data_IF_087259072374
#
_entry.id   IF_087259072374
#
_cell.length_a   1.000
_cell.length_b   1.000
_cell.length_c   1.000
_cell.angle_alpha   90.00
_cell.angle_beta   90.00
_cell.angle_gamma   90.00
#
_symmetry.space_group_name_H-M   'P 1'
#
loop_
_entity.id
_entity.type
_entity.pdbx_description
1 polymer ?
#
# COMPACT_ATOMS: atom_id res chain seq x y z
N UNK A 1 2.72 1.21 8.13
CA UNK A 1 2.99 1.91 6.39
C UNK A 1 3.06 3.03 6.38
N UNK A 2 3.74 3.74 5.85
CA UNK A 2 3.81 5.39 5.34
C UNK A 2 2.39 5.71 4.90
N UNK A 3 2.42 7.33 5.24
CA UNK A 3 1.06 7.44 5.10
C UNK A 3 0.80 7.75 3.14
N UNK A 4 1.71 7.58 2.65
CA UNK A 4 1.46 7.38 1.10
C UNK A 4 2.67 6.64 0.57
N UNK A 5 2.27 5.57 -0.02
CA UNK A 5 3.75 5.18 -0.79
C UNK A 5 3.39 5.04 -1.88
N UNK A 6 4.55 5.48 -3.47
CA UNK A 6 4.44 5.34 -4.94
C UNK A 6 4.67 3.77 -5.31
N UNK A 7 4.53 2.76 -6.03
CA UNK A 7 4.71 1.50 -6.51
C UNK A 7 5.92 1.44 -7.62
N UNK A 8 6.94 1.27 -6.98
CA UNK A 8 8.08 2.01 -8.55
C UNK A 8 7.79 1.57 -9.52
N UNK A 9 6.82 0.11 -9.77
CA UNK A 9 6.58 -0.37 -11.27
C UNK A 9 4.96 -1.07 -11.21
N UNK A 10 4.54 -1.67 -12.14
CA UNK A 10 3.07 -2.68 -11.91
C UNK A 10 3.36 -3.21 -11.13
N UNK A 11 4.33 -3.81 -11.32
CA UNK A 11 4.40 -5.31 -11.09
C UNK A 11 4.64 -5.31 -9.26
N UNK A 12 4.89 -3.87 -8.66
CA UNK A 12 4.94 -4.10 -7.16
C UNK A 12 3.78 -2.94 -7.00
N UNK A 13 2.92 -2.60 -8.08
CA UNK A 13 1.50 -1.81 -7.76
C UNK A 13 0.60 -3.18 -7.46
N UNK A 14 0.58 -4.55 -8.07
CA UNK A 14 -0.06 -5.38 -7.54
C UNK A 14 1.01 -6.11 -6.79
N UNK A 15 1.52 -6.17 -6.18
CA UNK A 15 2.35 -7.01 -4.89
C UNK A 15 1.27 -5.85 -3.64
N UNK A 16 1.54 -4.87 -3.70
CA UNK A 16 0.85 -3.34 -3.25
C UNK A 16 -0.51 -3.74 -2.80
N UNK A 17 -1.13 -4.16 -4.09
CA UNK A 17 -2.65 -4.23 -3.64
C UNK A 17 -3.17 -6.21 -3.14
N UNK A 18 -2.52 -6.65 -3.56
CA UNK A 18 -2.40 -7.88 -3.21
C UNK A 18 -2.34 -8.47 -1.10
N UNK A 19 -1.76 -7.15 -0.65
CA UNK A 19 -1.47 -7.20 0.33
C UNK A 19 -2.16 -6.20 1.06
N UNK A 20 -2.98 -6.06 0.56
CA UNK A 20 -4.21 -4.52 1.32
C UNK A 20 -5.06 -5.49 2.29
N UNK A 21 -5.21 -4.60 3.65
CA UNK A 21 -6.00 -5.14 4.57
C UNK A 21 -7.20 -4.07 4.96
N UNK A 22 -8.08 -4.80 5.37
CA UNK A 22 -9.50 -4.15 5.65
C UNK A 22 -9.86 -4.45 7.31
N UNK A 23 -9.77 -3.76 8.21
CA UNK A 23 -10.71 -3.76 9.74
C UNK A 23 -12.36 -4.17 9.18
N UNK A 24 -12.44 -5.29 10.14
CA UNK A 24 -13.49 -6.02 10.68
C UNK A 24 -14.24 -5.59 10.83
N UNK A 25 -15.75 -4.90 10.51
CA UNK A 25 -16.41 -4.35 11.12
C UNK A 25 -17.59 -5.15 11.88
N UNK A 26 -18.39 -4.32 12.95
CA UNK A 26 -19.50 -5.22 13.62
C UNK A 26 -20.76 -5.84 12.46
N UNK A 27 -20.82 -5.78 11.47
CA UNK A 27 -21.53 -6.43 10.53
C UNK A 27 -20.61 -7.89 10.12
N UNK A 28 -19.50 -8.21 10.05
CA UNK A 28 -18.54 -9.67 9.82
C UNK A 28 -18.55 -10.53 11.51
N UNK A 29 -18.63 -11.42 10.81
CA UNK A 29 -18.16 -12.32 11.74
C UNK A 29 -16.71 -12.30 12.50
N UNK A 30 -16.08 -11.99 13.79
CA UNK A 30 -14.82 -12.04 14.35
C UNK A 30 -15.09 -10.46 15.25
N UNK A 31 -14.02 -10.48 15.99
CA UNK A 31 -13.93 -9.59 16.80
C UNK A 31 -13.76 -8.02 15.81
N UNK A 32 -14.32 -7.17 16.56
CA UNK A 32 -14.09 -5.86 16.09
C UNK A 32 -12.88 -5.37 16.03
N UNK A 33 -12.53 -4.74 14.65
CA UNK A 33 -11.33 -4.09 14.86
C UNK A 33 -10.09 -4.59 14.83
N UNK A 34 -10.68 -6.29 14.70
CA UNK A 34 -9.18 -6.88 13.89
C UNK A 34 -8.85 -6.82 12.04
N UNK A 35 -8.08 -6.87 12.04
CA UNK A 35 -7.21 -6.63 10.45
C UNK A 35 -7.39 -8.15 9.66
N UNK A 36 -7.82 -8.31 8.53
CA UNK A 36 -7.89 -9.25 7.24
C UNK A 36 -7.35 -9.00 6.30
N UNK A 37 -6.91 -10.00 5.53
CA UNK A 37 -6.34 -9.57 4.33
C UNK A 37 -7.55 -9.51 3.80
N UNK A 38 -7.43 -8.55 3.03
CA UNK A 38 -8.54 -8.64 1.58
C UNK A 38 -7.79 -7.92 0.42
N UNK A 39 -7.51 -8.89 -0.75
CA UNK A 39 -6.49 -8.20 -1.90
C UNK A 39 -7.90 -7.28 -3.03
N UNK A 40 -7.07 -6.57 -2.91
CA UNK A 40 -7.60 -5.60 -3.78
C UNK A 40 -9.27 -4.84 -3.41
N UNK A 41 -9.68 -5.32 -1.99
CA UNK A 41 -11.18 -5.20 -1.28
C UNK A 41 -11.61 -5.90 -2.53
N UNK A 42 -11.41 -6.80 -2.67
CA UNK A 42 -12.33 -7.91 -3.63
C UNK A 42 -12.38 -9.44 -3.26
N UNK A 43 -11.88 -9.78 -2.16
CA UNK A 43 -11.81 -11.08 -1.72
C UNK A 43 -13.25 -11.46 -1.74
N UNK A 44 -14.42 -10.89 -1.16
CA UNK A 44 -15.63 -11.29 -1.10
C UNK A 44 -16.30 -11.60 -2.40
N UNK A 45 -15.84 -10.44 -3.34
CA UNK A 45 -16.18 -11.00 -4.86
C UNK A 45 -15.49 -11.63 -5.68
N UNK A 46 -14.46 -11.93 -5.52
CA UNK A 46 -13.59 -13.48 -6.13
C UNK A 46 -13.89 -14.84 -6.23
N UNK A 47 -15.03 -15.31 -7.36
CA UNK A 47 -15.62 -16.50 -7.22
C UNK A 47 -14.43 -17.83 -7.91
N UNK A 48 -13.40 -17.25 -7.59
CA UNK A 48 -12.14 -18.48 -7.87
C UNK A 48 -10.80 -17.72 -7.26
N UNK A 49 -9.94 -18.29 -7.42
CA UNK A 49 -8.64 -18.61 -6.64
C UNK A 49 -8.18 -17.39 -7.00
N UNK A 50 -8.12 -16.13 -6.19
CA UNK A 50 -7.45 -15.40 -5.89
C UNK A 50 -6.20 -15.04 -6.45
N UNK A 51 -5.37 -15.94 -6.26
CA UNK A 51 -4.12 -16.06 -7.17
C UNK A 51 -4.16 -15.73 -8.67
N UNK A 52 -5.07 -16.41 -9.15
CA UNK A 52 -5.31 -16.30 -10.86
C UNK A 52 -5.92 -14.96 -10.68
N UNK A 53 -6.45 -14.16 -9.88
CA UNK A 53 -6.77 -12.37 -10.07
C UNK A 53 -5.40 -11.45 -10.29
N UNK A 54 -4.49 -12.58 -9.22
CA UNK A 54 -3.10 -11.57 -9.10
C UNK A 54 -2.18 -11.63 -10.55
N UNK A 55 -2.02 -12.76 -10.76
CA UNK A 55 -2.29 -13.57 -12.19
C UNK A 55 -2.45 -12.90 -13.60
N UNK A 56 -3.57 -12.36 -13.22
CA UNK A 56 -4.66 -11.68 -14.38
C UNK A 56 -3.99 -10.22 -14.32
N UNK A 57 -3.97 -9.53 -13.23
CA UNK A 57 -3.28 -8.40 -13.16
C UNK A 57 -1.43 -8.05 -14.01
N UNK A 58 -1.20 -9.03 -13.43
CA UNK A 58 0.64 -9.25 -13.81
C UNK A 58 0.22 -9.48 -14.99
N UNK A 59 -0.36 -9.92 -15.57
CA UNK A 59 -0.41 -10.27 -17.62
C UNK A 59 -1.00 -9.20 -17.92
N UNK A 60 -1.80 -7.91 -17.33
CA UNK A 60 -2.32 -7.02 -18.00
C UNK A 60 -0.97 -5.78 -17.82
N UNK A 61 -0.12 -6.24 -17.15
CA UNK A 61 0.95 -5.09 -16.92
C UNK A 61 2.38 -5.35 -17.78
N UNK A 62 2.01 -6.36 -18.46
CA UNK A 62 2.82 -7.35 -19.34
C UNK A 62 2.28 -6.25 -21.04
N UNK A 63 1.04 -6.15 -21.04
CA UNK A 63 0.60 -5.35 -22.06
C UNK A 63 0.64 -3.87 -22.26
N UNK A 64 1.09 -3.57 -21.18
CA UNK A 64 1.07 -1.86 -20.99
C UNK A 64 2.05 -1.51 -21.64
N UNK A 65 2.31 0.35 -22.21
CA UNK A 65 3.33 0.75 -22.63
C UNK A 65 3.94 1.30 -21.34
N UNK A 66 5.10 1.29 -21.06
CA UNK A 66 5.65 1.68 -20.08
C UNK A 66 5.66 3.42 -19.62
N UNK A 67 5.84 3.81 -20.87
CA UNK A 67 5.41 5.57 -20.94
C UNK A 67 3.86 6.15 -20.56
N UNK A 68 2.81 5.15 -20.65
CA UNK A 68 1.66 5.37 -20.51
C UNK A 68 0.84 4.18 -19.31
N UNK A 69 1.93 3.30 -18.50
CA UNK A 69 1.44 2.91 -17.43
C UNK A 69 0.91 3.40 -16.27
N UNK A 70 -0.45 3.33 -15.97
CA UNK A 70 -0.74 4.26 -14.88
C UNK A 70 -0.07 3.92 -13.14
N UNK A 71 0.41 4.46 -12.58
CA UNK A 71 0.94 4.70 -11.23
C UNK A 71 0.25 4.84 -10.16
N UNK A 72 0.61 3.64 -9.51
CA UNK A 72 -0.46 3.42 -8.32
C UNK A 72 0.42 3.63 -7.25
N UNK A 73 -0.44 3.88 -6.21
CA UNK A 73 -0.25 4.82 -5.08
C UNK A 73 -0.86 3.71 -3.81
N UNK A 74 -0.54 3.43 -2.68
CA UNK A 74 -1.17 2.98 -1.42
C UNK A 74 -1.14 3.64 -0.54
N UNK A 75 -2.47 4.49 0.10
CA UNK A 75 -2.25 5.58 1.59
C UNK A 75 -2.63 5.02 2.39
N UNK A 76 -2.45 5.28 3.72
CA UNK A 76 -2.88 5.14 4.66
C UNK A 76 -3.16 6.22 5.97
N UNK A 77 -4.53 6.25 5.64
CA UNK A 77 -4.95 7.72 6.77
C UNK A 77 -4.79 7.26 7.51
N UNK A 78 -5.01 6.21 8.67
CA UNK A 78 -5.22 5.74 9.62
C UNK A 78 -3.94 5.03 10.78
N UNK A 79 -2.78 5.87 10.40
CA UNK A 79 -1.42 5.40 11.24
C UNK A 79 -2.24 5.80 12.71
N UNK A 80 -1.16 5.26 13.63
CA UNK A 80 -1.68 5.56 14.56
C UNK A 80 -0.20 5.93 16.05
N UNK A 81 0.07 7.09 16.42
CA UNK A 81 1.39 7.09 17.11
C UNK A 81 1.03 6.05 18.65
N UNK A 82 1.97 5.92 19.04
CA UNK A 82 2.67 5.11 20.63
C UNK A 82 1.03 5.72 21.69
N UNK A 83 0.48 6.87 21.64
CA UNK A 83 -0.58 6.59 22.15
C UNK A 83 -1.85 6.24 21.85
N UNK A 84 -1.99 5.96 20.37
CA UNK A 84 -2.77 5.72 20.30
C UNK A 84 -3.54 6.51 19.49
N UNK A 85 -3.43 7.81 19.13
CA UNK A 85 -3.76 8.92 18.86
C UNK A 85 -3.60 8.72 17.14
N UNK A 86 -4.46 9.06 16.07
CA UNK A 86 -4.38 9.29 14.27
C UNK A 86 -2.85 10.60 14.59
N UNK A 87 -2.82 9.97 13.46
CA UNK A 87 -1.03 10.86 13.27
C UNK A 87 -1.38 11.84 12.13
N UNK A 88 -2.57 11.41 11.40
CA UNK A 88 -3.19 12.14 9.83
C UNK A 88 -4.44 12.68 10.54
N UNK A 89 -4.86 13.63 10.55
CA UNK A 89 -5.73 15.02 10.52
C UNK A 89 -7.22 14.15 9.79
N UNK A 90 -6.91 13.47 8.94
CA UNK A 90 -7.93 12.69 8.29
C UNK A 90 -8.69 13.45 7.29
N UNK A 91 -10.33 13.16 6.56
CA UNK A 91 -11.11 13.66 5.91
C UNK A 91 -10.98 14.63 4.75
N UNK A 92 -11.12 16.06 5.50
CA UNK A 92 -10.71 17.14 4.14
C UNK A 92 -9.58 17.31 4.13
N UNK A 93 -8.65 16.97 4.78
CA UNK A 93 -6.73 16.76 4.78
C UNK A 93 -6.60 15.55 4.03
N UNK A 94 -7.16 14.45 3.77
CA UNK A 94 -7.19 13.75 2.83
C UNK A 94 -7.23 13.97 1.31
N UNK A 95 -7.45 15.58 1.02
CA UNK A 95 -7.20 16.35 -0.14
C UNK A 95 -5.77 15.98 -0.19
N UNK A 96 -4.95 16.97 0.39
CA UNK A 96 -3.57 17.32 0.27
C UNK A 96 -2.67 15.81 -0.36
N UNK A 97 -2.94 14.60 0.27
CA UNK A 97 -2.02 13.53 -0.34
C UNK A 97 -2.77 13.10 -1.78
N UNK A 98 -4.18 13.41 -2.31
CA UNK A 98 -4.37 13.38 -3.58
C UNK A 98 -4.08 14.17 -4.10
N UNK A 99 -3.12 15.75 -3.86
CA UNK A 99 -2.90 16.95 -4.64
C UNK A 99 -1.09 16.55 -5.01
N UNK A 100 -0.75 15.42 -3.91
CA UNK A 100 0.69 15.12 -3.71
C UNK A 100 0.80 14.71 -5.21
N UNK A 101 -0.46 13.39 -4.96
CA UNK A 101 -0.19 12.62 -5.99
C UNK A 101 -0.74 13.03 -7.47
N UNK A 102 -1.66 14.14 -7.74
CA UNK A 102 -1.88 14.34 -8.90
C UNK A 102 -0.52 15.24 -9.71
N UNK A 103 0.08 15.84 -8.49
CA UNK A 103 1.49 16.90 -8.86
C UNK A 103 2.53 15.70 -9.21
N UNK A 104 2.54 14.78 -8.39
CA UNK A 104 3.50 13.85 -8.73
C UNK A 104 3.45 12.70 -10.00
N UNK A 105 2.01 12.74 -10.08
CA UNK A 105 1.45 12.04 -11.34
C UNK A 105 1.93 12.69 -13.02
N UNK A 106 1.79 14.13 -12.94
CA UNK A 106 2.22 15.40 -13.42
C UNK A 106 3.82 15.81 -13.62
N UNK A 107 4.45 15.09 -12.81
CA UNK A 107 5.88 15.37 -12.90
C UNK A 107 6.32 16.68 -12.24
N UNK A 108 5.36 17.14 -11.69
CA UNK A 108 6.14 18.68 -10.93
C UNK A 108 6.51 18.21 -9.43
N UNK A 109 5.92 17.01 -8.81
CA UNK A 109 7.07 16.62 -7.29
C UNK A 109 8.06 15.27 -7.53
N UNK A 110 8.80 15.90 -6.76
CA UNK A 110 9.89 14.02 -6.20
C UNK A 110 9.41 13.37 -5.84
N UNK A 111 10.13 11.92 -5.86
CA UNK A 111 10.10 10.82 -4.79
C UNK A 111 11.57 10.90 -4.27
N UNK A 112 11.63 10.05 -2.72
CA UNK A 112 12.38 9.39 -2.40
C UNK A 112 12.57 7.97 -2.55
N UNK A 113 13.80 6.88 -3.07
CA UNK A 113 13.26 5.69 -2.83
C UNK A 113 13.62 4.96 -1.41
N UNK A 114 12.96 3.81 -1.32
CA UNK A 114 12.72 3.38 0.14
C UNK A 114 12.80 1.88 -0.13
N UNK A 115 12.98 0.64 0.98
CA UNK A 115 12.65 -0.56 0.37
C UNK A 115 11.49 -0.97 0.23
N UNK A 116 10.63 -0.01 0.37
CA UNK A 116 8.94 -0.46 0.14
C UNK A 116 8.10 0.47 -0.94
N UNK A 117 9.33 0.83 -1.63
CA UNK A 117 8.52 1.95 -2.58
C UNK A 117 9.15 3.56 -2.56
N UNK A 118 8.40 4.49 -3.39
CA UNK A 118 8.71 5.72 -2.99
C UNK A 118 7.80 6.62 -2.43
N UNK A 119 8.75 7.43 -1.81
CA UNK A 119 8.03 8.53 -0.42
C UNK A 119 8.13 9.83 -1.04
N UNK A 120 6.86 10.65 -0.47
CA UNK A 120 6.69 11.67 -1.31
C UNK A 120 8.11 12.70 -0.15
N UNK A 121 8.69 13.88 -0.71
CA UNK A 121 9.28 14.84 0.35
C UNK A 121 8.27 15.52 0.83
N UNK A 122 9.02 15.56 2.33
CA UNK A 122 7.57 16.29 3.24
C UNK A 122 7.11 17.35 3.04
N UNK A 123 8.25 18.48 2.44
CA UNK A 123 8.18 19.68 2.48
C UNK A 123 7.08 20.03 0.49
N UNK A 124 6.92 18.94 0.23
CA UNK A 124 5.95 18.70 -1.29
C UNK A 124 4.63 18.61 -0.82
N UNK A 125 4.83 18.17 0.47
CA UNK A 125 2.72 18.19 1.44
C UNK A 125 2.49 19.76 1.53
N UNK A 126 1.49 19.68 1.27
CA UNK A 126 0.94 20.68 1.10
C UNK A 126 0.11 20.82 2.60
N UNK A 127 1.08 21.88 4.05
CA UNK A 127 0.72 21.19 5.20
C UNK A 127 -0.09 22.70 5.66
N UNK A 128 -0.30 24.06 4.87
CA UNK A 128 -1.08 25.14 5.10
C UNK A 128 -2.29 25.00 5.84
N UNK A 129 -2.38 25.45 7.13
CA UNK A 129 -3.74 25.47 7.42
C UNK A 129 -4.08 24.25 8.70
N UNK A 130 -3.05 23.44 8.57
CA UNK A 130 -3.16 21.82 9.91
C UNK A 130 -1.73 22.00 10.69
N UNK A 131 -2.90 21.87 11.78
CA UNK A 131 -1.48 21.44 12.74
C UNK A 131 -1.20 20.16 13.17
N UNK A 132 0.01 19.56 12.32
CA UNK A 132 0.46 18.20 12.46
C UNK A 132 2.00 18.81 13.06
N UNK A 133 2.18 17.73 14.32
CA UNK A 133 3.53 18.08 14.57
C UNK A 133 4.48 17.51 13.94
N UNK A 134 5.74 18.58 14.11
CA UNK A 134 7.11 17.58 13.33
C UNK A 134 6.87 16.28 13.54
N UNK A 135 7.22 15.75 14.90
CA UNK A 135 7.32 14.49 15.47
C UNK A 135 6.12 13.39 14.45
N UNK A 136 5.30 13.62 14.51
CA UNK A 136 3.88 12.88 13.89
C UNK A 136 4.26 12.97 12.54
N UNK A 137 4.64 14.11 11.97
CA UNK A 137 5.19 13.82 10.33
C UNK A 137 6.61 12.56 10.03
N UNK A 138 7.54 13.11 10.70
CA UNK A 138 8.77 11.84 10.73
C UNK A 138 7.72 10.41 11.05
N UNK A 139 7.45 10.21 12.25
CA UNK A 139 6.35 8.96 12.34
C UNK A 139 5.44 8.91 11.08
N UNK A 140 4.62 9.73 10.59
CA UNK A 140 3.68 8.91 10.09
C UNK A 140 4.79 8.67 8.25
N UNK A 141 6.27 9.10 7.99
CA UNK A 141 7.17 8.36 6.77
C UNK A 141 8.14 7.59 7.72
N UNK A 142 8.11 7.55 8.94
CA UNK A 142 9.01 6.22 9.24
C UNK A 142 9.02 5.15 8.74
N UNK A 143 9.97 4.23 8.07
CA UNK A 143 9.94 2.56 7.99
C UNK A 143 10.47 1.69 9.25
N UNK A 144 9.61 1.15 9.98
CA UNK A 144 10.29 -0.17 10.62
C UNK A 144 10.64 -0.87 10.26
N UNK A 145 12.33 -1.12 9.87
CA UNK A 145 12.51 -2.64 9.50
C UNK A 145 12.05 -3.72 10.26
N UNK A 146 11.78 -3.95 11.23
CA UNK A 146 11.40 -5.30 11.94
C UNK A 146 9.94 -5.84 11.65
N UNK A 147 9.29 -4.65 11.73
CA UNK A 147 7.92 -4.63 11.43
C UNK A 147 7.75 -5.19 10.03
N UNK A 148 8.41 -4.64 9.43
CA UNK A 148 8.32 -4.55 7.89
C UNK A 148 8.46 -6.48 7.14
N UNK A 149 9.94 -6.95 7.92
CA UNK A 149 10.41 -7.82 8.10
C UNK A 149 9.23 -9.15 8.69
N UNK A 150 8.62 -8.94 9.89
CA UNK A 150 7.77 -9.29 9.85
C UNK A 150 6.12 -9.69 9.14
N UNK A 151 6.01 -8.72 8.87
CA UNK A 151 4.98 -8.58 7.37
C UNK A 151 5.18 -9.32 6.37
N UNK A 152 6.57 -9.01 6.05
CA UNK A 152 7.00 -10.14 4.72
C UNK A 152 6.33 -11.37 5.47
N UNK A 153 6.90 -11.90 6.26
CA UNK A 153 6.64 -13.43 6.34
C UNK A 153 5.21 -13.69 6.90
N UNK A 154 4.21 -12.69 7.74
CA UNK A 154 2.64 -12.78 7.23
C UNK A 154 2.50 -13.05 5.84
N UNK A 155 3.13 -12.02 4.99
CA UNK A 155 2.55 -12.00 3.37
C UNK A 155 2.80 -13.66 2.63
N UNK A 156 4.02 -13.77 3.04
CA UNK A 156 4.53 -15.04 2.75
C UNK A 156 3.37 -16.33 2.80
N UNK A 157 3.13 -16.56 4.61
CA UNK A 157 2.06 -17.17 4.62
C UNK A 157 0.32 -16.94 4.39
N UNK A 158 0.20 -16.14 4.12
CA UNK A 158 -0.72 -15.24 3.16
C UNK A 158 -1.33 -15.86 1.81
N UNK A 159 -0.02 -15.83 1.51
CA UNK A 159 0.80 -16.50 -0.03
C UNK A 159 0.15 -18.28 0.24
N UNK A 160 0.61 -18.84 1.06
CA UNK A 160 0.31 -19.89 0.98
C UNK A 160 -0.70 -20.89 0.63
N UNK A 161 -2.15 -19.72 1.50
CA UNK A 161 -3.39 -20.20 1.69
C UNK A 161 -3.97 -20.65 0.14
N UNK A 162 -3.51 -19.90 -1.25
CA UNK A 162 -4.12 -20.21 -2.54
C UNK A 162 -2.84 -21.12 -3.25
N UNK A 163 -2.25 -21.77 -1.92
CA UNK A 163 -1.74 -23.03 -2.83
C UNK A 163 -0.38 -22.64 -4.05
N UNK A 164 -0.25 -23.64 -4.77
CA UNK A 164 0.69 -23.43 -6.08
C UNK A 164 0.77 -22.88 -7.15
N UNK A 165 -0.73 -21.97 -6.85
CA UNK A 165 -0.84 -21.35 -8.28
C UNK A 165 -0.12 -19.75 -7.47
N UNK A 166 0.03 -19.59 -6.55
CA UNK A 166 1.12 -18.32 -5.76
C UNK A 166 2.28 -18.19 -6.42
N UNK A 167 2.95 -19.61 -6.27
CA UNK A 167 4.29 -19.46 -6.57
C UNK A 167 4.50 -19.18 -8.04
N UNK A 168 3.64 -19.04 -9.34
CA UNK A 168 3.53 -19.23 -10.65
C UNK A 168 3.35 -17.68 -10.58
N UNK A 169 2.91 -16.78 -9.81
CA UNK A 169 2.93 -15.41 -10.37
C UNK A 169 3.25 -14.50 -9.43
N UNK A 170 3.34 -15.16 -8.22
CA UNK A 170 3.97 -13.54 -7.40
C UNK A 170 5.48 -14.06 -6.57
N UNK A 171 5.82 -14.94 -6.46
CA UNK A 171 6.75 -15.60 -5.63
C UNK A 171 8.21 -15.35 -6.73
N UNK A 172 7.95 -15.61 -8.11
CA UNK A 172 8.66 -15.39 -9.31
C UNK A 172 9.31 -13.97 -9.64
N UNK A 173 8.30 -13.17 -8.53
CA UNK A 173 8.85 -11.64 -8.78
C UNK A 173 9.52 -11.34 -7.01
N UNK A 174 9.39 -11.99 -6.45
CA UNK A 174 10.13 -11.06 -5.01
C UNK A 174 11.56 -11.34 -5.20
N UNK A 175 12.19 -13.01 -5.45
CA UNK A 175 13.60 -12.80 -6.06
C UNK A 175 14.16 -12.13 -6.82
N UNK A 176 13.52 -11.37 -7.16
CA UNK A 176 14.91 -10.39 -8.22
C UNK A 176 14.25 -9.07 -7.09
N UNK A 177 14.42 -8.69 -6.24
CA UNK A 177 14.42 -7.68 -5.07
C UNK A 177 15.55 -7.69 -4.21
N UNK A 178 16.33 -8.57 -4.14
CA UNK A 178 17.23 -8.63 -3.42
C UNK A 178 18.42 -8.76 -4.31
#
# INVERSE_FOLDING_TARGET
>A
MPLVVEATDWTHGVFLGSNISSERTAAAEGTVGELRRDPFAMLPFCGYNMADYFGHWLKVGRGLRFDRAPRIFQVNWFRRGSDGRFLWPGFGDNSRVVDWIIRRVSGEVSTIDSPIGRLPLVEDLNLDGIDVPEADLEELFSIDTEAWKTEADLTEEFYDTFGAVSYTHLRAHETKAN
#
